data_IF_252239275730
#
_entry.id   IF_252239275730
#
_cell.length_a   1.000
_cell.length_b   1.000
_cell.length_c   1.000
_cell.angle_alpha   90.00
_cell.angle_beta   90.00
_cell.angle_gamma   90.00
#
_symmetry.space_group_name_H-M   'P 1'
#
loop_
_entity.id
_entity.type
_entity.pdbx_description
1 polymer ?
#
# COMPACT_ATOMS: atom_id res chain seq x y z
N UNK A 1 3.33 4.01 -8.50
CA UNK A 1 3.31 5.70 -8.12
C UNK A 1 3.73 6.43 -9.39
N UNK A 2 2.17 7.57 -9.75
CA UNK A 2 1.91 7.76 -10.80
C UNK A 2 0.65 7.53 -11.65
N UNK A 3 -0.52 7.38 -10.63
CA UNK A 3 -1.79 6.81 -11.23
C UNK A 3 -2.40 7.89 -12.43
N UNK A 4 -1.38 9.52 -12.17
CA UNK A 4 -2.39 10.88 -13.05
C UNK A 4 -3.26 10.77 -12.29
N UNK A 5 -3.88 10.59 -11.47
CA UNK A 5 -5.02 11.03 -10.77
C UNK A 5 -6.00 9.46 -10.76
N UNK A 6 -6.00 8.37 -11.65
CA UNK A 6 -6.79 7.23 -11.55
C UNK A 6 -6.84 6.07 -10.83
N UNK A 7 -6.01 6.79 -9.17
CA UNK A 7 -5.94 5.79 -8.21
C UNK A 7 -6.71 5.07 -7.82
N UNK A 8 -8.28 5.57 -7.92
CA UNK A 8 -9.67 5.43 -7.16
C UNK A 8 -10.06 3.72 -8.15
N UNK A 9 -10.41 4.78 -9.25
CA UNK A 9 -10.50 3.58 -10.36
C UNK A 9 -9.96 2.34 -10.82
N UNK A 10 -8.36 2.45 -10.28
CA UNK A 10 -7.44 1.55 -10.85
C UNK A 10 -7.89 0.05 -9.26
N UNK A 11 -7.69 0.80 -8.30
CA UNK A 11 -7.93 -0.07 -7.17
C UNK A 11 -9.38 -0.45 -7.13
N UNK A 12 -10.27 0.07 -7.40
CA UNK A 12 -11.63 -0.69 -7.89
C UNK A 12 -11.65 -1.75 -9.21
N UNK A 13 -11.06 -1.59 -9.85
CA UNK A 13 -10.72 -2.21 -11.32
C UNK A 13 -10.15 -3.62 -10.52
N UNK A 14 -8.85 -3.76 -9.78
CA UNK A 14 -7.96 -4.33 -9.26
C UNK A 14 -9.12 -5.22 -8.29
N UNK A 15 -9.77 -4.36 -7.90
CA UNK A 15 -10.81 -5.61 -6.90
C UNK A 15 -11.42 -6.00 -7.61
N UNK A 16 -12.44 -6.09 -8.68
CA UNK A 16 -13.08 -6.54 -9.32
C UNK A 16 -12.28 -8.13 -10.43
N UNK A 17 -11.60 -7.72 -10.59
CA UNK A 17 -10.63 -8.70 -11.06
C UNK A 17 -9.96 -9.67 -10.00
N UNK A 18 -9.62 -9.56 -9.11
CA UNK A 18 -9.27 -10.38 -7.85
C UNK A 18 -10.09 -11.42 -7.69
N UNK A 19 -9.83 -12.96 -7.96
CA UNK A 19 -10.40 -14.12 -7.33
C UNK A 19 -10.41 -14.19 -5.99
N UNK A 20 -11.53 -14.94 -5.44
CA UNK A 20 -12.14 -14.65 -3.70
C UNK A 20 -11.00 -14.80 -3.00
N UNK A 21 -10.66 -14.58 -2.50
CA UNK A 21 -9.57 -14.62 -1.15
C UNK A 21 -8.40 -13.91 -1.45
N UNK A 22 -8.06 -13.55 -2.79
CA UNK A 22 -6.95 -12.97 -2.88
C UNK A 22 -6.89 -11.46 -2.64
N UNK A 23 -5.44 -11.16 -3.27
CA UNK A 23 -5.33 -10.17 -2.30
C UNK A 23 -4.20 -8.90 -3.20
N UNK A 24 -4.83 -7.68 -3.36
CA UNK A 24 -4.19 -6.35 -3.48
C UNK A 24 -3.25 -6.29 -2.89
N UNK A 25 -2.25 -5.51 -3.10
CA UNK A 25 -1.24 -4.81 -1.73
C UNK A 25 -0.67 -3.62 -2.97
N UNK A 26 -0.72 -2.65 -2.28
CA UNK A 26 -0.46 -1.10 -2.48
C UNK A 26 0.43 -0.71 -1.40
N UNK A 27 2.15 -0.44 -2.11
CA UNK A 27 2.96 0.95 -1.40
C UNK A 27 2.37 1.99 -1.51
N UNK A 28 2.54 3.08 -0.55
CA UNK A 28 2.23 4.23 -0.38
C UNK A 28 3.48 5.17 -0.07
N UNK A 29 4.25 6.01 -0.51
CA UNK A 29 5.32 7.14 0.13
C UNK A 29 4.53 8.24 0.59
N UNK A 30 3.34 8.78 -0.40
CA UNK A 30 2.56 10.15 -0.09
C UNK A 30 1.15 9.57 0.61
N UNK A 31 1.22 10.66 1.93
CA UNK A 31 -0.34 10.80 2.80
C UNK A 31 -1.70 11.16 1.67
N UNK A 32 -1.46 11.52 1.01
CA UNK A 32 -2.39 11.36 -0.27
C UNK A 32 -2.84 10.36 -1.26
N UNK A 33 -1.94 10.06 -1.54
CA UNK A 33 -1.94 8.71 -2.42
C UNK A 33 -2.42 7.47 -0.81
N UNK A 34 -2.10 7.33 0.07
CA UNK A 34 -2.36 6.62 1.06
C UNK A 34 -4.21 7.29 0.95
N UNK A 35 -4.67 7.95 1.64
CA UNK A 35 -5.77 8.71 1.95
C UNK A 35 -6.22 8.14 0.88
N UNK A 36 -6.05 8.55 -0.49
CA UNK A 36 -7.12 7.94 -2.05
C UNK A 36 -7.42 6.66 -1.69
N UNK A 37 -6.23 5.49 -1.46
CA UNK A 37 -5.94 4.06 -1.84
C UNK A 37 -7.31 3.65 -0.21
N UNK A 38 -7.33 4.41 0.91
CA UNK A 38 -8.22 3.81 1.84
C UNK A 38 -9.62 4.34 1.73
N UNK A 39 -9.46 5.14 1.55
CA UNK A 39 -10.75 6.00 0.50
C UNK A 39 -11.62 5.03 -0.31
N UNK A 40 -10.67 4.65 -1.10
CA UNK A 40 -11.45 4.15 -2.21
C UNK A 40 -11.78 2.24 -1.89
N UNK A 41 -10.96 1.93 -1.23
CA UNK A 41 -11.01 0.55 0.10
C UNK A 41 -12.27 0.38 0.50
N UNK A 42 -12.70 1.86 1.71
CA UNK A 42 -13.66 1.75 2.23
C UNK A 42 -15.19 2.04 1.48
N UNK A 43 -15.06 2.75 0.19
CA UNK A 43 -16.41 2.90 -0.94
C UNK A 43 -16.55 0.90 -1.10
N UNK A 44 -15.31 0.77 -1.51
CA UNK A 44 -15.89 -0.50 -1.91
C UNK A 44 -16.16 -1.90 -0.64
N UNK A 45 -16.10 -1.53 0.91
CA UNK A 45 -16.60 -2.39 1.73
C UNK A 45 -15.09 -3.25 1.85
N UNK A 46 -14.28 -3.23 1.14
CA UNK A 46 -12.89 -4.50 1.33
C UNK A 46 -12.51 -4.31 2.45
N UNK A 47 -11.93 -5.39 3.08
CA UNK A 47 -11.14 -5.77 4.30
C UNK A 47 -9.92 -5.60 4.17
N UNK A 48 -9.50 -4.60 4.65
CA UNK A 48 -7.76 -4.17 4.22
C UNK A 48 -6.90 -3.61 6.31
N UNK A 49 -5.92 -4.18 6.21
CA UNK A 49 -4.83 -3.53 7.18
C UNK A 49 -3.49 -2.64 6.40
N UNK A 50 -3.08 -2.00 7.10
CA UNK A 50 -1.94 -1.44 6.56
C UNK A 50 -0.74 -1.29 7.80
N UNK A 51 0.65 -1.62 7.12
CA UNK A 51 1.94 -2.00 8.08
C UNK A 51 2.52 -0.91 7.52
N UNK A 52 3.07 0.66 8.44
CA UNK A 52 4.15 1.04 8.12
C UNK A 52 5.36 0.55 8.21
N UNK A 53 6.41 0.67 7.46
CA UNK A 53 7.80 -0.12 7.70
C UNK A 53 8.57 0.79 7.69
N UNK A 54 9.58 0.94 8.23
CA UNK A 54 11.01 1.77 8.34
C UNK A 54 11.93 1.11 8.49
N UNK A 55 12.77 1.23 7.15
CA UNK A 55 14.28 0.76 7.43
C UNK A 55 15.33 1.34 7.18
N UNK A 56 16.20 0.61 7.90
CA UNK A 56 17.98 1.68 7.75
C UNK A 56 18.58 0.75 6.99
N UNK A 57 19.23 0.88 6.59
CA UNK A 57 20.94 0.06 5.83
C UNK A 57 22.04 0.82 5.94
N UNK A 58 22.60 -0.09 6.13
CA UNK A 58 24.16 0.35 6.28
C UNK A 58 24.49 0.68 5.37
N UNK A 59 25.27 2.32 4.94
CA UNK A 59 26.32 2.52 3.74
C UNK A 59 28.16 3.04 4.76
N UNK A 60 28.57 2.40 4.19
CA UNK A 60 30.45 2.42 4.56
C UNK A 60 30.68 4.43 4.57
N UNK A 61 30.98 4.51 6.05
CA UNK A 61 32.04 6.36 5.92
C UNK A 61 33.31 5.82 6.64
N UNK A 62 34.10 6.33 5.99
CA UNK A 62 35.85 6.14 6.10
C UNK A 62 35.95 4.70 6.50
N UNK A 63 36.25 4.79 7.96
CA UNK A 63 36.39 2.85 8.46
C UNK A 63 35.03 2.72 9.48
N UNK A 64 34.04 3.01 9.12
CA UNK A 64 32.58 2.43 9.95
C UNK A 64 31.83 2.14 8.74
N UNK A 65 30.41 1.85 9.45
CA UNK A 65 29.49 2.13 8.66
C UNK A 65 27.95 2.83 9.55
N UNK A 66 27.89 3.87 8.61
CA UNK A 66 27.11 4.56 9.00
C UNK A 66 24.95 4.03 8.65
N UNK A 67 24.04 4.45 9.69
CA UNK A 67 22.78 3.49 8.88
C UNK A 67 22.32 4.88 8.11
N UNK A 68 22.14 4.63 6.99
CA UNK A 68 21.34 5.65 6.74
C UNK A 68 19.67 5.07 6.23
N UNK A 69 18.80 5.83 6.75
CA UNK A 69 17.11 6.02 6.76
C UNK A 69 16.72 5.97 5.35
N UNK A 70 16.02 5.01 5.15
CA UNK A 70 15.09 4.80 3.81
C UNK A 70 13.93 5.40 4.47
N UNK A 71 13.07 6.01 3.05
CA UNK A 71 11.85 6.48 2.92
C UNK A 71 10.57 5.67 3.99
N UNK A 72 10.05 5.97 4.99
CA UNK A 72 8.59 5.29 5.13
C UNK A 72 7.82 5.33 4.36
N UNK A 73 7.45 3.84 4.13
CA UNK A 73 6.43 3.24 3.31
C UNK A 73 5.25 2.45 4.16
N UNK A 74 3.83 2.73 3.89
CA UNK A 74 2.77 2.28 4.21
C UNK A 74 2.67 1.27 3.26
N UNK A 75 2.39 -0.31 3.51
CA UNK A 75 1.84 -1.42 2.97
C UNK A 75 0.59 -1.65 3.31
N UNK A 76 -0.27 -1.13 2.17
CA UNK A 76 -2.02 -1.80 2.38
C UNK A 76 -2.28 -2.51 1.79
N UNK A 77 -3.13 -4.02 2.36
CA UNK A 77 -3.13 -5.29 2.21
C UNK A 77 -4.22 -4.96 2.59
N UNK A 78 -5.34 -5.36 1.28
CA UNK A 78 -6.79 -5.52 0.75
C UNK A 78 -6.60 -6.86 0.11
N UNK A 79 -8.48 -7.68 0.75
CA UNK A 79 -8.88 -9.07 0.68
C UNK A 79 -9.62 -8.72 -0.46
N UNK A 80 -9.93 -9.47 -1.36
CA UNK A 80 -11.60 -10.13 -1.94
C UNK A 80 -12.01 -10.85 -0.43
N UNK A 81 -12.84 -10.49 0.24
CA UNK A 81 -13.90 -11.61 1.02
C UNK A 81 -14.81 -11.92 0.46
N UNK A 82 -15.33 -13.17 0.43
CA UNK A 82 -16.48 -13.50 0.13
C UNK A 82 -17.87 -12.99 1.59
N UNK A 83 -18.59 -11.84 0.29
CA UNK A 83 -19.57 -11.75 1.42
C UNK A 83 -20.48 -12.61 1.49
N UNK A 84 -20.16 -13.73 3.18
CA UNK A 84 -20.91 -14.36 3.45
C UNK A 84 -22.01 -13.62 4.49
N UNK A 85 -22.60 -13.69 3.62
CA UNK A 85 -24.21 -13.07 4.47
C UNK A 85 -24.44 -13.71 5.94
#
# INVERSE_FOLDING_TARGET
GGSAGELAELIQLCLTCLQTNGWLVMNFVTLENLATATHALAQQNARWDVTQLQASRSQPILHMHRMQAENPVWIVCAQKTNVEQ
#
